data_IF_693783185851
#
_entry.id   IF_693783185851
#
_cell.length_a   1.000
_cell.length_b   1.000
_cell.length_c   1.000
_cell.angle_alpha   90.00
_cell.angle_beta   90.00
_cell.angle_gamma   90.00
#
_symmetry.space_group_name_H-M   'P 1'
#
loop_
_entity.id
_entity.type
_entity.pdbx_description
1 polymer ?
#
# COMPACT_ATOMS: atom_id res chain seq x y z
N UNK A 1 10.30 -15.91 22.21
CA UNK A 1 9.41 -16.87 21.70
C UNK A 1 10.38 -16.67 20.03
N UNK A 2 10.34 -17.73 19.39
CA UNK A 2 11.07 -17.78 17.73
C UNK A 2 9.66 -17.98 16.67
N UNK A 3 9.53 -17.17 15.84
CA UNK A 3 8.59 -17.19 14.61
C UNK A 3 8.82 -17.39 13.66
N UNK A 4 9.10 -18.33 12.64
CA UNK A 4 9.56 -18.26 11.58
C UNK A 4 8.82 -18.29 10.17
N UNK A 5 9.26 -17.31 9.40
CA UNK A 5 8.34 -17.22 8.10
C UNK A 5 9.66 -16.59 7.20
N UNK A 6 8.81 -16.88 5.87
CA UNK A 6 10.03 -16.53 4.48
C UNK A 6 9.69 -14.73 4.19
N UNK A 7 8.54 -14.30 5.08
CA UNK A 7 8.60 -12.79 4.73
C UNK A 7 8.27 -12.13 6.15
N UNK A 8 8.89 -11.20 6.72
CA UNK A 8 8.14 -10.47 7.56
C UNK A 8 8.12 -8.73 7.00
N UNK A 9 6.80 -8.80 7.15
CA UNK A 9 6.10 -7.39 7.21
C UNK A 9 5.77 -6.76 8.41
N UNK A 10 6.84 -5.34 8.07
CA UNK A 10 6.58 -4.54 9.41
C UNK A 10 5.72 -3.09 9.06
N UNK A 11 4.41 -3.46 9.53
CA UNK A 11 2.77 -2.34 8.88
C UNK A 11 2.12 -2.71 8.40
N UNK A 12 0.64 -2.27 8.83
CA UNK A 12 -0.68 -2.73 8.04
C UNK A 12 -1.17 -1.58 7.09
N UNK A 13 -0.08 -0.71 6.99
CA UNK A 13 -1.01 0.57 6.19
C UNK A 13 -1.12 -0.12 4.61
N UNK A 14 -1.60 0.68 3.83
CA UNK A 14 -1.87 0.29 2.24
C UNK A 14 -0.66 -0.45 1.35
N UNK A 15 0.86 -0.13 1.78
CA UNK A 15 1.94 -0.86 1.17
C UNK A 15 2.45 -2.05 1.76
N UNK A 16 2.17 -2.33 3.26
CA UNK A 16 2.18 -3.78 3.95
C UNK A 16 1.19 -4.28 3.59
N UNK A 17 -0.10 -4.45 3.23
CA UNK A 17 -1.32 -5.28 3.31
C UNK A 17 -1.12 -5.46 1.16
N UNK A 18 -1.02 -4.29 1.00
CA UNK A 18 -0.91 -4.36 -0.83
C UNK A 18 0.33 -5.50 -1.22
N UNK A 19 1.55 -5.31 -0.30
CA UNK A 19 2.55 -6.38 -0.54
C UNK A 19 1.92 -7.41 -0.35
N UNK A 20 1.65 -7.89 0.78
CA UNK A 20 1.26 -8.73 1.33
C UNK A 20 0.37 -9.68 0.43
N UNK A 21 -0.55 -9.43 -0.36
CA UNK A 21 -1.74 -9.77 -1.25
C UNK A 21 -0.64 -10.08 -2.76
N UNK A 22 0.57 -9.65 -3.04
CA UNK A 22 1.14 -9.57 -4.12
C UNK A 22 2.27 -10.30 -3.85
N UNK A 23 2.71 -10.99 -2.73
CA UNK A 23 3.08 -12.01 -2.75
C UNK A 23 2.94 -13.49 -3.27
N UNK A 24 3.68 -14.48 -3.49
CA UNK A 24 3.06 -15.91 -3.84
C UNK A 24 2.66 -16.48 -2.59
N UNK A 25 1.30 -17.04 -3.33
CA UNK A 25 0.78 -18.21 -2.58
C UNK A 25 1.55 -19.28 -1.35
N UNK A 26 2.97 -19.70 -1.51
CA UNK A 26 3.31 -20.55 -1.27
C UNK A 26 4.51 -20.20 -0.19
N UNK A 27 4.63 -18.85 0.19
CA UNK A 27 5.07 -18.26 1.25
C UNK A 27 4.81 -17.80 2.44
N UNK A 28 5.24 -18.46 3.75
CA UNK A 28 4.77 -18.01 4.92
C UNK A 28 4.89 -17.00 5.31
N UNK A 29 4.58 -15.69 5.15
CA UNK A 29 4.13 -14.25 5.17
C UNK A 29 3.61 -14.13 6.79
N UNK A 30 4.35 -13.21 7.90
CA UNK A 30 4.29 -12.85 8.98
C UNK A 30 4.05 -11.15 8.89
N UNK A 31 2.81 -10.59 8.85
CA UNK A 31 2.41 -8.97 8.98
C UNK A 31 2.16 -8.84 10.42
N UNK A 32 3.22 -7.54 11.14
CA UNK A 32 2.67 -7.36 11.96
C UNK A 32 2.63 -6.08 12.12
N UNK A 33 1.34 -5.63 13.18
CA UNK A 33 1.08 -4.01 13.38
C UNK A 33 1.15 -3.65 14.68
N UNK A 34 1.93 -2.13 15.10
CA UNK A 34 2.00 -1.60 16.10
C UNK A 34 0.37 -1.76 17.33
N UNK A 35 -0.50 -1.39 16.45
CA UNK A 35 -2.05 -1.42 16.70
C UNK A 35 -2.74 -2.27 15.99
N UNK A 36 -4.13 -2.14 16.58
CA UNK A 36 -5.11 -2.59 15.52
C UNK A 36 -4.63 -2.20 13.92
N UNK A 37 -5.21 -2.97 12.67
CA UNK A 37 -5.21 -3.23 11.46
C UNK A 37 -5.45 -1.89 11.20
N UNK A 38 -7.02 -1.30 11.55
CA UNK A 38 -7.32 -0.01 11.15
C UNK A 38 -7.02 1.07 11.63
N UNK A 39 -5.91 1.11 12.55
CA UNK A 39 -5.26 2.44 13.26
C UNK A 39 -3.83 2.46 12.48
N UNK A 40 -4.20 3.05 11.70
CA UNK A 40 -3.08 3.45 10.23
C UNK A 40 -3.56 5.02 9.60
N UNK A 41 -2.45 5.68 9.17
CA UNK A 41 -3.10 6.36 8.25
C UNK A 41 -3.55 6.46 6.84
N UNK A 42 -3.14 5.36 6.18
CA UNK A 42 -4.44 5.18 5.32
C UNK A 42 -5.79 5.43 5.50
N UNK A 43 -6.17 4.69 6.83
CA UNK A 43 -8.11 5.11 7.06
C UNK A 43 -8.43 6.00 7.51
N UNK A 44 -7.17 7.63 6.90
CA UNK A 44 -7.29 9.10 7.38
C UNK A 44 -7.61 9.98 5.83
N UNK A 45 -7.00 9.02 5.16
CA UNK A 45 -6.60 9.68 3.39
C UNK A 45 -8.41 10.05 2.82
N UNK A 46 -8.37 11.17 2.38
CA UNK A 46 -9.94 11.43 2.33
C UNK A 46 -9.84 11.19 0.54
N UNK A 47 -8.94 12.54 0.15
CA UNK A 47 -9.12 13.09 -1.24
C UNK A 47 -9.00 11.78 -2.70
N UNK A 48 -7.84 11.58 -2.45
CA UNK A 48 -7.84 10.00 -3.48
C UNK A 48 -6.44 9.40 -3.52
N UNK A 49 -6.07 7.94 -4.71
CA UNK A 49 -5.67 7.67 -5.25
C UNK A 49 -5.28 8.72 -6.90
N UNK A 50 -3.54 8.68 -7.40
CA UNK A 50 -3.63 9.37 -8.48
C UNK A 50 -3.58 8.01 -9.35
N UNK A 51 -3.51 8.18 -10.60
CA UNK A 51 -3.51 7.31 -11.96
C UNK A 51 -3.56 7.62 -13.20
N UNK A 52 -2.77 7.45 -13.88
CA UNK A 52 -2.54 7.71 -15.11
C UNK A 52 -4.29 7.68 -15.97
N UNK A 53 -4.62 8.07 -17.02
CA UNK A 53 -5.87 8.03 -17.76
C UNK A 53 -5.84 7.14 -18.66
N UNK A 54 -4.74 7.28 -19.14
CA UNK A 54 -4.62 6.40 -20.22
C UNK A 54 -3.04 6.47 -20.26
N UNK A 55 -2.47 6.00 -21.45
CA UNK A 55 -0.98 5.67 -21.92
C UNK A 55 -0.18 6.99 -22.22
N UNK A 56 -0.83 7.68 -22.63
CA UNK A 56 -0.69 8.97 -23.48
C UNK A 56 -0.37 9.75 -22.34
N UNK A 57 -1.43 10.18 -21.06
CA UNK A 57 -0.73 10.27 -19.77
C UNK A 57 0.23 10.34 -19.34
N UNK A 58 0.57 9.07 -19.15
CA UNK A 58 1.88 8.90 -18.34
C UNK A 58 2.86 9.53 -18.64
N UNK A 59 3.64 10.18 -19.44
CA UNK A 59 4.60 11.31 -19.47
C UNK A 59 4.25 12.60 -18.60
N UNK A 60 3.29 12.72 -19.08
CA UNK A 60 2.39 13.88 -18.08
C UNK A 60 2.76 13.26 -16.69
N UNK A 61 1.91 12.61 -16.35
CA UNK A 61 1.79 12.03 -14.62
C UNK A 61 3.59 12.15 -14.29
N UNK A 62 4.37 11.53 -15.10
CA UNK A 62 5.86 11.94 -14.90
C UNK A 62 6.58 13.09 -14.50
N UNK A 63 6.04 14.31 -15.28
CA UNK A 63 6.63 14.86 -15.65
C UNK A 63 6.20 15.79 -14.20
N UNK A 64 4.57 15.65 -14.33
CA UNK A 64 3.57 16.31 -13.00
C UNK A 64 4.93 15.74 -11.73
N UNK A 65 4.97 14.97 -11.62
CA UNK A 65 5.54 14.19 -10.44
C UNK A 65 6.87 14.78 -9.85
N UNK A 66 7.53 14.90 -11.20
CA UNK A 66 9.23 15.59 -10.77
C UNK A 66 8.91 16.84 -10.24
N UNK A 67 8.22 17.94 -11.52
CA UNK A 67 7.89 18.97 -10.67
C UNK A 67 7.72 19.61 -8.97
N UNK A 68 6.57 19.04 -9.00
CA UNK A 68 6.02 18.65 -7.50
C UNK A 68 7.16 18.54 -6.90
N UNK A 69 8.04 17.35 -7.01
CA UNK A 69 9.13 17.39 -6.06
C UNK A 69 10.56 17.67 -6.46
N UNK A 70 10.38 19.11 -6.90
CA UNK A 70 11.57 20.04 -7.63
C UNK A 70 12.33 19.29 -8.00
N UNK A 71 12.21 18.10 -9.18
CA UNK A 71 13.09 17.56 -9.65
C UNK A 71 14.25 16.37 -8.47
N UNK A 72 13.85 16.65 -7.54
CA UNK A 72 15.51 15.61 -6.40
C UNK A 72 14.62 14.01 -6.44
N UNK A 73 13.32 13.62 -7.09
CA UNK A 73 12.93 12.42 -7.01
C UNK A 73 13.60 11.73 -8.10
N UNK A 74 13.52 10.70 -7.56
CA UNK A 74 14.46 9.34 -8.23
C UNK A 74 13.31 8.91 -9.60
N UNK A 75 14.04 9.35 -10.86
CA UNK A 75 13.13 9.25 -12.21
C UNK A 75 12.86 7.99 -11.97
N UNK A 76 13.48 6.55 -11.99
CA UNK A 76 13.04 5.28 -12.41
C UNK A 76 11.82 4.84 -11.37
N UNK A 77 11.92 5.15 -9.91
CA UNK A 77 10.86 5.34 -9.30
C UNK A 77 9.39 5.93 -9.86
N UNK A 78 9.70 7.29 -10.17
CA UNK A 78 8.23 7.88 -10.64
C UNK A 78 7.89 7.19 -12.33
N UNK A 79 8.84 7.10 -12.54
CA UNK A 79 8.35 6.13 -14.45
C UNK A 79 7.62 4.80 -13.76
N UNK A 80 8.01 4.09 -12.78
CA UNK A 80 7.51 2.95 -12.35
C UNK A 80 5.88 3.41 -11.80
N UNK A 81 6.36 3.94 -10.69
CA UNK A 81 4.74 4.74 -10.22
C UNK A 81 3.93 4.74 -11.56
N UNK A 82 3.56 5.86 -12.34
CA UNK A 82 3.51 6.07 -13.41
C UNK A 82 2.78 4.86 -14.35
N UNK A 83 3.83 4.32 -14.87
CA UNK A 83 3.26 3.24 -15.60
C UNK A 83 2.74 1.82 -15.19
N UNK A 84 2.68 1.83 -14.00
CA UNK A 84 2.10 0.99 -13.20
C UNK A 84 0.70 1.31 -12.62
N UNK A 85 0.54 2.50 -12.65
CA UNK A 85 -1.10 3.25 -11.90
C UNK A 85 -1.67 2.60 -12.55
N UNK A 86 -2.18 2.22 -13.57
CA UNK A 86 -3.21 1.90 -13.77
C UNK A 86 -3.86 0.72 -13.84
N UNK A 87 -2.57 -0.11 -14.20
CA UNK A 87 -2.65 -1.90 -13.38
C UNK A 87 -3.29 -2.10 -12.29
N UNK A 88 -2.45 -1.25 -11.26
CA UNK A 88 -2.79 -1.34 -9.87
C UNK A 88 -3.75 -0.53 -9.76
N UNK A 89 -4.75 0.25 -10.18
CA UNK A 89 -6.64 0.60 -9.56
C UNK A 89 -7.46 0.02 -10.36
N UNK A 90 -6.81 -1.21 -11.36
CA UNK A 90 -7.58 -2.36 -11.72
C UNK A 90 -7.60 -3.48 -10.88
N UNK A 91 -6.56 -3.97 -10.37
CA UNK A 91 -5.85 -4.45 -9.50
C UNK A 91 -7.21 -4.84 -7.84
N UNK A 92 -6.97 -3.23 -7.79
CA UNK A 92 -7.83 -2.77 -6.59
C UNK A 92 -9.10 -2.81 -7.08
N UNK A 93 -9.52 -2.91 -7.67
CA UNK A 93 -10.94 -3.03 -8.38
C UNK A 93 -11.34 -4.63 -8.23
N UNK A 94 -10.57 -5.19 -8.94
CA UNK A 94 -10.82 -6.74 -8.63
C UNK A 94 -10.95 -7.35 -7.54
N UNK A 95 -9.78 -6.60 -6.25
CA UNK A 95 -10.24 -6.89 -5.10
C UNK A 95 -11.72 -6.59 -4.44
N UNK A 96 -12.44 -5.57 -5.44
CA UNK A 96 -13.95 -5.00 -4.61
C UNK A 96 -13.93 -3.49 -4.45
N UNK A 97 -12.41 -2.98 -5.02
CA UNK A 97 -12.62 -0.57 -4.41
C UNK A 97 -13.46 -0.64 -5.70
N UNK A 98 -14.55 -0.35 -4.62
CA UNK A 98 -16.01 0.46 -5.77
C UNK A 98 -15.37 1.66 -5.76
N UNK A 99 -14.81 2.30 -6.85
CA UNK A 99 -14.33 3.88 -6.70
C UNK A 99 -15.65 4.74 -7.37
N UNK A 100 -15.79 5.73 -7.31
CA UNK A 100 -17.15 6.47 -7.78
C UNK A 100 -16.89 6.65 -9.41
N UNK A 101 -18.07 6.86 -9.66
CA UNK A 101 -18.15 7.31 -10.94
C UNK A 101 -19.19 8.11 -11.79
N UNK A 102 -18.99 8.45 -12.87
CA UNK A 102 -19.70 9.92 -13.59
C UNK A 102 -20.17 8.90 -14.46
N UNK A 103 -21.32 8.42 -14.76
CA UNK A 103 -22.44 8.07 -16.00
C UNK A 103 -21.82 6.37 -15.73
N UNK A 104 -20.54 6.28 -16.55
CA UNK A 104 -20.11 5.00 -16.63
C UNK A 104 -18.42 4.90 -16.48
N UNK A 105 -18.11 5.96 -16.57
CA UNK A 105 -16.67 6.37 -16.39
C UNK A 105 -15.98 6.34 -14.90
N UNK A 106 -14.76 6.25 -14.38
CA UNK A 106 -14.34 6.72 -13.21
C UNK A 106 -14.59 8.40 -12.69
N UNK A 107 -14.99 8.68 -12.07
CA UNK A 107 -15.23 9.69 -11.35
C UNK A 107 -13.76 10.38 -11.15
N UNK A 108 -13.26 11.31 -11.61
CA UNK A 108 -11.84 12.11 -11.36
C UNK A 108 -11.75 13.21 -11.10
N UNK A 109 -10.76 13.62 -9.81
CA UNK A 109 -10.63 14.79 -9.20
C UNK A 109 -9.18 15.53 -9.74
N UNK A 110 -8.96 16.54 -8.86
CA UNK A 110 -7.82 17.36 -9.30
C UNK A 110 -7.46 17.72 -8.07
N UNK A 111 -6.47 17.28 -7.80
CA UNK A 111 -5.40 18.35 -6.44
C UNK A 111 -4.25 18.78 -7.05
N UNK A 112 -3.32 19.13 -6.04
CA UNK A 112 -1.69 19.67 -5.69
C UNK A 112 -1.33 19.95 -7.24
N UNK A 113 -0.59 19.86 -7.69
CA UNK A 113 0.13 19.70 -9.02
C UNK A 113 0.27 18.84 -10.33
N UNK A 114 -0.87 18.41 -10.25
CA UNK A 114 -1.47 17.68 -11.47
C UNK A 114 -1.99 19.18 -12.77
N UNK A 115 -1.65 18.26 -13.75
CA UNK A 115 -1.52 19.09 -15.20
C UNK A 115 -3.20 18.80 -15.74
N UNK A 116 -3.83 17.47 -15.02
CA UNK A 116 -4.95 17.45 -15.68
C UNK A 116 -5.57 16.81 -14.56
N UNK A 117 -7.03 16.30 -14.03
CA UNK A 117 -7.85 15.95 -13.44
C UNK A 117 -7.98 14.06 -13.31
N UNK A 118 -6.61 13.39 -12.27
CA UNK A 118 -5.88 12.17 -12.35
C UNK A 118 -6.57 11.28 -11.53
N UNK A 119 -7.02 11.99 -9.96
CA UNK A 119 -7.27 11.33 -8.79
C UNK A 119 -8.81 10.59 -9.14
N UNK A 120 -8.81 9.56 -8.72
CA UNK A 120 -10.17 8.48 -8.26
C UNK A 120 -10.19 8.12 -6.78
N UNK A 121 -11.58 8.51 -5.96
CA UNK A 121 -11.95 8.46 -5.32
C UNK A 121 -13.38 7.74 -4.95
N UNK A 122 -13.74 7.22 -3.82
CA UNK A 122 -14.72 7.31 -3.31
C UNK A 122 -14.97 8.24 -2.20
N UNK A 123 -15.86 8.95 -2.42
CA UNK A 123 -16.69 9.77 -1.58
C UNK A 123 -15.28 10.92 -1.45
N UNK A 124 -15.81 11.11 0.19
CA UNK A 124 -14.42 11.80 1.14
C UNK A 124 -13.64 10.93 1.59
N UNK A 125 -13.53 9.97 1.66
CA UNK A 125 -12.99 8.68 2.43
C UNK A 125 -12.32 7.37 1.80
N UNK A 126 -11.43 7.40 0.81
CA UNK A 126 -10.93 6.99 -0.48
C UNK A 126 -10.50 5.84 0.41
N UNK A 127 -8.96 6.16 1.26
CA UNK A 127 -7.87 5.52 1.85
C UNK A 127 -8.66 4.48 3.02
N UNK A 128 -9.93 4.94 3.87
CA UNK A 128 -10.40 4.00 4.52
C UNK A 128 -11.28 3.33 3.80
N UNK A 129 -12.06 2.90 3.04
CA UNK A 129 -12.46 1.94 2.08
C UNK A 129 -11.21 0.71 1.26
N UNK A 130 -10.13 1.58 0.66
CA UNK A 130 -9.12 0.69 0.28
C UNK A 130 -8.46 -0.20 1.66
N UNK A 131 -8.22 0.37 2.99
CA UNK A 131 -8.15 -0.24 4.39
C UNK A 131 -8.60 -1.79 4.51
N UNK A 132 -10.21 -1.40 4.69
CA UNK A 132 -10.94 -2.36 4.59
C UNK A 132 -11.19 -3.17 3.51
N UNK A 133 -10.77 -2.54 2.57
CA UNK A 133 -10.71 -3.41 1.54
C UNK A 133 -9.45 -4.85 1.18
N UNK A 134 -8.24 -4.15 1.54
CA UNK A 134 -7.30 -4.87 1.79
C UNK A 134 -6.95 -5.59 2.81
N UNK A 135 -7.48 -5.31 4.28
CA UNK A 135 -7.37 -5.95 5.48
C UNK A 135 -7.63 -7.15 5.30
N UNK A 136 -9.45 -7.08 4.78
CA UNK A 136 -10.47 -8.46 4.57
C UNK A 136 -10.11 -9.29 3.38
N UNK A 137 -9.39 -8.82 2.61
CA UNK A 137 -8.25 -9.92 1.50
C UNK A 137 -7.26 -10.42 1.79
N UNK A 138 -6.62 -9.63 3.39
CA UNK A 138 -5.37 -10.15 3.59
C UNK A 138 -5.92 -11.46 4.39
N UNK A 139 -6.89 -10.91 5.56
CA UNK A 139 -7.41 -12.36 6.98
C UNK A 139 -7.98 -12.99 6.28
N UNK A 140 -7.89 -13.55 4.84
CA UNK A 140 -8.64 -14.50 3.98
C UNK A 140 -7.61 -15.31 3.65
N UNK A 141 -6.35 -14.67 3.30
CA UNK A 141 -5.28 -15.35 2.83
C UNK A 141 -4.51 -16.52 4.04
N UNK A 142 -4.78 -17.89 3.50
CA UNK A 142 -4.28 -18.60 4.28
C UNK A 142 -2.72 -18.52 4.86
N UNK A 143 -1.98 -18.16 3.93
CA UNK A 143 -0.38 -18.15 4.06
C UNK A 143 0.10 -16.75 4.90
N UNK A 144 -0.82 -15.72 5.12
CA UNK A 144 -0.72 -14.91 5.92
C UNK A 144 -1.13 -14.88 7.21
N UNK A 145 0.06 -14.86 8.51
CA UNK A 145 -0.44 -14.69 9.98
C UNK A 145 -0.67 -13.05 9.89
N UNK A 146 -1.71 -12.89 10.90
CA UNK A 146 -1.43 -11.11 10.97
C UNK A 146 -1.00 -11.26 12.09
N UNK A 147 -0.47 -10.46 12.83
CA UNK A 147 -0.18 -10.00 14.53
C UNK A 147 -0.49 -8.39 14.97
N UNK A 148 -1.43 -7.99 15.33
CA UNK A 148 -1.60 -6.89 15.94
C UNK A 148 -1.27 -6.30 17.27
N UNK A 149 -1.01 -5.08 17.77
CA UNK A 149 -0.49 -4.51 18.99
C UNK A 149 0.87 -5.75 19.23
N UNK A 150 1.74 -5.66 18.35
CA UNK A 150 3.17 -6.14 18.14
C UNK A 150 3.90 -4.95 17.50
N UNK A 151 4.94 -4.25 18.00
CA UNK A 151 5.98 -3.64 17.76
C UNK A 151 7.43 -4.07 17.18
N UNK A 152 7.87 -3.74 16.19
CA UNK A 152 9.02 -4.04 15.24
C UNK A 152 10.03 -3.21 16.89
N UNK A 153 11.40 -3.50 16.98
CA UNK A 153 11.72 -2.78 17.67
C UNK A 153 13.04 -2.93 17.64
N UNK A 154 13.95 -4.40 16.95
CA UNK A 154 15.29 -4.29 15.88
C UNK A 154 15.25 -4.84 15.21
N UNK A 155 16.40 -5.02 14.52
CA UNK A 155 16.39 -5.90 13.42
C UNK A 155 17.34 -7.43 13.42
N UNK A 156 17.08 -8.36 13.15
CA UNK A 156 18.47 -9.37 13.53
C UNK A 156 18.91 -9.47 12.31
N UNK A 157 20.32 -8.95 12.31
CA UNK A 157 20.76 -8.67 11.05
C UNK A 157 22.82 -9.55 11.41
N UNK A 158 23.60 -9.65 10.14
CA UNK A 158 24.53 -10.01 10.37
C UNK A 158 25.09 -9.55 8.98
N UNK A 159 26.65 -9.48 9.09
CA UNK A 159 27.68 -8.71 7.41
C UNK A 159 26.51 -8.17 6.64
N UNK A 160 25.84 -7.04 7.24
CA UNK A 160 24.94 -6.54 6.39
C UNK A 160 23.81 -6.89 5.88
N UNK A 161 23.21 -8.09 6.46
CA UNK A 161 22.08 -8.80 5.47
C UNK A 161 21.18 -9.25 6.79
N UNK A 162 19.75 -8.71 6.50
CA UNK A 162 18.83 -8.67 7.29
C UNK A 162 18.23 -10.37 7.39
N UNK A 163 18.46 -10.75 8.89
CA UNK A 163 17.50 -12.11 8.82
C UNK A 163 16.25 -12.18 9.31
N UNK A 164 15.41 -10.90 10.44
CA UNK A 164 14.62 -10.89 10.89
C UNK A 164 14.35 -9.68 11.59
N UNK A 165 13.53 -9.83 12.27
CA UNK A 165 12.96 -8.73 13.31
C UNK A 165 12.80 -9.53 14.84
N UNK A 166 13.38 -8.04 15.53
CA UNK A 166 13.06 -8.38 17.33
C UNK A 166 11.81 -7.73 17.89
N UNK A 167 10.43 -8.28 18.26
CA UNK A 167 8.98 -7.77 17.82
C UNK A 167 8.87 -7.90 19.35
N UNK A 168 7.97 -6.79 20.09
CA UNK A 168 7.27 -6.43 21.08
C UNK A 168 5.75 -6.80 21.16
N UNK A 169 5.69 -7.72 21.64
CA UNK A 169 3.75 -7.93 21.84
C UNK A 169 3.56 -7.93 23.42
N UNK A 170 2.86 -7.28 23.99
CA UNK A 170 1.96 -7.49 25.02
C UNK A 170 3.78 -7.75 26.35
N UNK A 171 4.63 -7.22 26.10
CA UNK A 171 5.54 -7.03 27.02
C UNK A 171 6.56 -8.33 26.94
N UNK A 172 5.96 -9.12 25.48
CA UNK A 172 7.16 -10.25 25.56
C UNK A 172 7.57 -10.39 24.39
N UNK A 173 8.82 -10.37 24.08
CA UNK A 173 9.79 -10.52 22.76
C UNK A 173 9.46 -11.91 22.04
N UNK A 174 8.90 -11.63 20.76
CA UNK A 174 8.97 -12.50 19.40
C UNK A 174 10.12 -11.99 18.21
N UNK A 175 11.15 -13.09 18.27
CA UNK A 175 11.84 -12.96 17.08
C UNK A 175 11.93 -13.90 16.06
#
# INVERSE_FOLDING_TARGET
MNLYADVLIAGSGVAGLYSALNLRKDLKIVLISKGKLNECNTTLAQGGISVARNKDDITTFVEDTLKAGSYENNLCAVKILANESIENINKLQDMGLNLDKCEKELSYTKEGAHSINRIVHFKDYTGKKLEEILTKKTLKRKNITVIENCSLVDLIQNNNTCFGGICLKDNKQIN
#
